data_IF_814924208483
#
_entry.id   IF_814924208483
#
_cell.length_a   1.000
_cell.length_b   1.000
_cell.length_c   1.000
_cell.angle_alpha   90.00
_cell.angle_beta   90.00
_cell.angle_gamma   90.00
#
_symmetry.space_group_name_H-M   'P 1'
#
loop_
_entity.id
_entity.type
_entity.pdbx_description
1 polymer ?
#
# COMPACT_ATOMS: atom_id res chain seq x y z
N UNK A 1 -2.54 18.32 -12.59
CA UNK A 1 -2.45 17.34 -13.87
C UNK A 1 -2.78 15.90 -13.60
N UNK A 2 -3.91 15.84 -14.57
CA UNK A 2 -3.96 14.30 -14.45
C UNK A 2 -3.19 13.53 -15.07
N UNK A 3 -2.42 12.13 -14.94
CA UNK A 3 -2.21 11.54 -15.94
C UNK A 3 -2.93 10.80 -17.66
N UNK A 4 -2.48 11.46 -18.45
CA UNK A 4 -2.68 11.10 -19.78
C UNK A 4 -1.91 9.50 -20.54
N UNK A 5 -3.40 8.84 -20.92
CA UNK A 5 -2.40 7.83 -21.48
C UNK A 5 -1.23 7.86 -22.68
N UNK A 6 -1.42 9.27 -23.39
CA UNK A 6 -0.47 10.39 -24.20
C UNK A 6 0.72 10.07 -23.55
N UNK A 7 0.60 10.42 -22.41
CA UNK A 7 2.34 10.61 -21.36
C UNK A 7 2.73 9.55 -21.34
N UNK A 8 2.33 8.28 -21.74
CA UNK A 8 3.28 6.95 -20.92
C UNK A 8 3.41 6.06 -22.74
N UNK A 9 2.83 6.42 -23.50
CA UNK A 9 2.92 5.84 -25.62
C UNK A 9 4.14 5.01 -25.81
N UNK A 10 4.98 6.32 -25.61
CA UNK A 10 6.53 6.16 -25.69
C UNK A 10 7.44 5.12 -24.62
N UNK A 11 6.73 4.48 -23.46
CA UNK A 11 7.44 3.80 -22.58
C UNK A 11 7.25 2.47 -23.04
N UNK A 12 8.31 1.36 -23.07
CA UNK A 12 8.69 0.33 -23.01
C UNK A 12 9.31 -0.19 -21.64
N UNK A 13 8.75 -1.74 -21.76
CA UNK A 13 9.20 -2.24 -20.47
C UNK A 13 8.99 -1.38 -19.04
N UNK A 14 8.04 -1.02 -18.91
CA UNK A 14 7.74 -0.03 -17.80
C UNK A 14 6.84 -0.43 -16.45
N UNK A 15 6.75 -0.25 -15.34
CA UNK A 15 5.96 -0.43 -14.34
C UNK A 15 5.45 0.75 -13.51
N UNK A 16 3.81 0.11 -13.81
CA UNK A 16 2.68 1.27 -13.25
C UNK A 16 2.72 1.13 -11.90
N UNK A 17 2.66 2.52 -11.44
CA UNK A 17 1.93 2.52 -9.94
C UNK A 17 0.93 3.73 -10.08
N UNK A 18 -0.30 2.96 -9.41
CA UNK A 18 -1.28 4.01 -9.41
C UNK A 18 -1.74 3.65 -8.05
N UNK A 19 -1.69 4.97 -7.71
CA UNK A 19 -2.55 6.17 -6.57
C UNK A 19 -3.39 6.39 -6.49
N UNK A 20 -4.55 6.34 -7.33
CA UNK A 20 -5.10 7.25 -7.90
C UNK A 20 -6.57 7.05 -6.75
N UNK A 21 -6.84 8.52 -6.35
CA UNK A 21 -8.15 8.47 -5.48
C UNK A 21 -8.90 10.16 -5.78
N UNK A 22 -10.18 9.94 -6.45
CA UNK A 22 -11.23 10.87 -6.24
C UNK A 22 -11.45 11.09 -4.77
N UNK A 23 -11.63 12.71 -4.60
CA UNK A 23 -12.27 13.49 -2.77
C UNK A 23 -13.38 12.51 -2.78
N UNK A 24 -13.63 11.80 -1.37
CA UNK A 24 -14.74 11.44 -0.91
C UNK A 24 -15.23 12.60 0.32
N UNK A 25 -16.14 13.18 0.45
CA UNK A 25 -16.48 13.72 1.51
C UNK A 25 -17.46 12.41 2.06
N UNK A 26 -16.74 11.72 2.75
CA UNK A 26 -17.87 10.23 4.15
C UNK A 26 -19.17 11.18 4.92
N UNK A 27 -19.26 12.75 5.14
CA UNK A 27 -20.14 13.47 5.97
C UNK A 27 -21.14 13.90 5.18
N UNK A 28 -21.13 13.96 4.00
CA UNK A 28 -22.16 14.63 2.81
C UNK A 28 -22.62 13.55 1.80
N UNK A 29 -21.44 12.11 1.41
CA UNK A 29 -21.69 11.38 0.68
C UNK A 29 -22.37 10.18 0.80
N UNK A 30 -23.34 9.69 0.10
CA UNK A 30 -23.68 8.28 0.42
C UNK A 30 -23.28 7.54 0.31
N UNK A 31 -22.99 6.04 0.87
CA UNK A 31 -22.90 4.79 0.70
C UNK A 31 -22.55 4.67 -0.75
N UNK A 32 -23.78 4.94 -1.42
CA UNK A 32 -23.54 3.90 -2.50
C UNK A 32 -22.77 5.19 -3.71
N UNK A 33 -22.69 6.69 -3.76
CA UNK A 33 -22.02 7.35 -4.20
C UNK A 33 -20.07 7.27 -4.08
N UNK A 34 -20.08 6.94 -3.04
CA UNK A 34 -18.68 6.69 -2.32
C UNK A 34 -18.28 5.44 -3.08
N UNK A 35 -19.22 4.63 -3.54
CA UNK A 35 -18.99 2.75 -3.62
C UNK A 35 -18.62 3.21 -5.67
N UNK A 36 -19.57 4.38 -6.16
CA UNK A 36 -19.81 4.68 -7.44
C UNK A 36 -18.51 5.49 -7.95
N UNK A 37 -17.75 6.26 -6.78
CA UNK A 37 -16.47 6.80 -6.76
C UNK A 37 -15.03 5.52 -7.07
N UNK A 38 -15.71 5.07 -6.54
CA UNK A 38 -14.02 3.62 -5.54
C UNK A 38 -14.93 2.38 -7.55
N UNK A 39 -15.45 2.25 -7.68
CA UNK A 39 -15.50 1.45 -8.97
C UNK A 39 -15.20 2.59 -9.96
N UNK A 40 -15.48 3.56 -10.39
CA UNK A 40 -14.62 4.77 -11.43
C UNK A 40 -13.18 4.52 -11.67
N UNK A 41 -12.66 5.13 -10.28
CA UNK A 41 -11.15 4.97 -9.95
C UNK A 41 -10.44 3.66 -9.84
N UNK A 42 -11.38 2.33 -9.84
CA UNK A 42 -10.87 1.24 -10.33
C UNK A 42 -11.19 0.89 -11.79
N UNK A 43 -12.35 1.35 -12.43
CA UNK A 43 -12.29 1.11 -14.21
C UNK A 43 -11.18 1.92 -14.38
N UNK A 44 -10.78 3.43 -14.31
CA UNK A 44 -9.87 4.38 -14.66
C UNK A 44 -8.41 3.49 -14.83
N UNK A 45 -7.62 2.70 -13.29
CA UNK A 45 -6.78 2.05 -13.52
C UNK A 45 -7.06 0.77 -14.70
N UNK A 46 -8.01 -0.05 -14.53
CA UNK A 46 -8.30 -0.55 -15.87
C UNK A 46 -7.59 -0.76 -16.70
N UNK A 47 -8.32 1.07 -17.36
CA UNK A 47 -7.72 1.41 -18.69
C UNK A 47 -6.95 1.51 -18.81
N UNK A 48 -6.39 1.73 -18.22
CA UNK A 48 -4.54 2.10 -18.12
C UNK A 48 -3.58 1.23 -17.98
N UNK A 49 -3.85 0.02 -17.50
CA UNK A 49 -3.13 -1.13 -17.72
C UNK A 49 -3.60 -1.83 -18.78
N UNK A 50 -4.78 -2.40 -19.83
CA UNK A 50 -4.71 -2.59 -20.93
C UNK A 50 -4.66 -1.66 -22.01
N UNK A 51 -4.51 -0.62 -21.98
CA UNK A 51 -4.36 0.60 -23.39
C UNK A 51 -2.58 0.40 -23.01
N UNK A 52 -1.83 0.79 -22.27
CA UNK A 52 -0.18 0.58 -21.53
C UNK A 52 0.35 -0.35 -21.92
N UNK A 53 -0.41 -1.35 -21.66
CA UNK A 53 0.04 -3.00 -21.07
C UNK A 53 1.56 -3.11 -20.34
N UNK A 54 1.73 -2.44 -19.12
CA UNK A 54 2.76 -2.54 -18.18
C UNK A 54 3.43 -3.74 -18.04
N UNK A 55 4.91 -3.89 -18.01
CA UNK A 55 5.02 -5.21 -17.66
C UNK A 55 4.83 -5.78 -16.25
N UNK A 56 4.56 -4.99 -14.78
CA UNK A 56 3.96 -5.02 -13.74
C UNK A 56 3.02 -3.85 -13.62
N UNK A 57 1.84 -4.20 -12.87
CA UNK A 57 1.47 -3.10 -12.34
C UNK A 57 1.02 -2.73 -10.77
N UNK A 58 1.55 -2.09 -10.07
CA UNK A 58 0.75 -2.00 -8.75
C UNK A 58 -0.07 -0.87 -8.67
N UNK A 59 -1.56 -1.55 -8.53
CA UNK A 59 -2.99 -0.57 -8.22
C UNK A 59 -3.26 -0.38 -6.98
N UNK A 60 -3.89 0.53 -6.49
CA UNK A 60 -4.68 0.90 -5.56
C UNK A 60 -6.13 -0.43 -5.51
N UNK A 61 -6.33 -1.02 -4.91
CA UNK A 61 -7.60 -1.84 -4.84
C UNK A 61 -8.10 -1.71 -3.55
N UNK A 62 -9.54 -1.39 -3.84
CA UNK A 62 -10.21 -1.26 -2.95
C UNK A 62 -12.08 -1.91 -3.31
N UNK A 63 -12.59 -2.72 -2.59
CA UNK A 63 -13.27 -3.59 -3.33
C UNK A 63 -14.66 -2.78 -2.68
N UNK A 64 -15.85 -2.63 -3.76
CA UNK A 64 -17.07 -1.73 -3.53
C UNK A 64 -17.59 -2.64 -2.78
N UNK A 65 -18.27 -2.17 -1.42
CA UNK A 65 -18.40 -2.93 -0.69
C UNK A 65 -20.31 -3.14 -0.58
N UNK A 66 -21.08 -2.68 -1.19
CA UNK A 66 -22.41 -2.99 -1.89
C UNK A 66 -22.48 -3.85 -2.79
N UNK A 67 -21.56 -4.48 -3.78
CA UNK A 67 -21.77 -5.80 -4.32
C UNK A 67 -21.32 -6.99 -3.59
N UNK A 68 -22.31 -7.80 -4.16
CA UNK A 68 -21.56 -9.40 -3.45
C UNK A 68 -19.87 -9.79 -4.08
N UNK A 69 -19.78 -9.24 -5.31
CA UNK A 69 -18.94 -9.86 -6.20
C UNK A 69 -18.29 -8.91 -7.09
N UNK A 70 -17.19 -8.23 -7.35
CA UNK A 70 -16.63 -7.45 -8.74
C UNK A 70 -15.42 -8.21 -9.01
N UNK A 71 -15.65 -7.96 -10.48
CA UNK A 71 -14.45 -8.82 -11.46
C UNK A 71 -13.39 -7.49 -11.64
N UNK A 72 -12.26 -8.45 -11.50
CA UNK A 72 -10.73 -7.28 -11.56
C UNK A 72 -10.35 -8.38 -12.18
N UNK A 73 -9.10 -7.39 -12.31
CA UNK A 73 -7.65 -8.55 -12.89
C UNK A 73 -7.26 -9.47 -11.21
N UNK A 74 -6.90 -10.23 -11.79
CA UNK A 74 -6.40 -11.58 -11.24
C UNK A 74 -5.13 -11.36 -10.60
N UNK A 75 -4.60 -11.03 -9.19
CA UNK A 75 -3.35 -10.64 -8.62
C UNK A 75 -2.84 -10.48 -8.04
N UNK A 76 -1.68 -10.72 -6.99
CA UNK A 76 -1.46 -10.44 -5.88
C UNK A 76 -2.17 -9.38 -4.70
N UNK A 77 -2.93 -9.64 -3.67
CA UNK A 77 -2.80 -8.33 -3.00
C UNK A 77 -1.91 -8.12 -1.76
N UNK A 78 -1.45 -7.12 -1.84
CA UNK A 78 -0.34 -6.71 -0.21
C UNK A 78 -1.31 -5.87 0.75
N UNK A 79 -1.56 -6.31 1.55
CA UNK A 79 -1.32 -5.41 2.61
C UNK A 79 -0.50 -3.78 2.65
N UNK A 80 -1.31 -2.61 3.11
CA UNK A 80 -0.58 -1.63 3.20
C UNK A 80 0.11 -1.42 4.00
N UNK A 81 1.08 -1.10 4.64
CA UNK A 81 1.18 -0.95 5.86
C UNK A 81 1.06 0.89 6.37
N UNK A 82 0.49 1.23 7.51
CA UNK A 82 0.59 2.37 7.66
C UNK A 82 -0.93 2.30 7.02
N UNK A 83 -1.80 2.02 6.40
CA UNK A 83 -3.33 2.44 6.07
C UNK A 83 -4.31 2.32 7.32
N UNK A 84 -4.88 3.28 7.24
CA UNK A 84 -5.80 3.84 7.92
C UNK A 84 -7.06 3.08 8.46
N UNK A 85 -7.10 2.53 9.88
CA UNK A 85 -8.06 1.35 10.05
C UNK A 85 -9.68 1.34 9.05
N UNK A 86 -9.59 3.01 8.99
CA UNK A 86 -11.04 3.29 8.20
C UNK A 86 -11.45 2.96 6.83
N UNK A 87 -9.28 2.66 6.37
CA UNK A 87 -9.92 2.38 5.01
C UNK A 87 -9.69 0.99 4.24
N UNK A 88 -10.56 0.55 3.65
CA UNK A 88 -10.75 -0.96 3.22
C UNK A 88 -9.84 -0.54 2.02
N UNK A 89 -8.44 -0.79 2.21
CA UNK A 89 -7.75 -0.17 0.97
C UNK A 89 -6.29 -1.69 1.14
N UNK A 90 -5.95 -2.20 -0.03
CA UNK A 90 -5.10 -2.85 -0.26
C UNK A 90 -4.06 -2.15 -1.83
N UNK A 91 -2.91 -3.31 -1.89
CA UNK A 91 -2.46 -2.77 -3.50
C UNK A 91 -2.70 -4.12 -3.90
N UNK A 92 -2.69 -4.17 -5.31
CA UNK A 92 -2.95 -5.55 -6.14
C UNK A 92 -1.70 -5.33 -6.88
N UNK A 93 -0.69 -6.54 -7.22
CA UNK A 93 0.32 -6.81 -8.12
C UNK A 93 -0.74 -7.37 -9.45
N UNK A 94 -0.78 -6.72 -10.31
CA UNK A 94 -0.55 -7.74 -11.93
C UNK A 94 0.15 -7.21 -13.01
N UNK A 95 0.48 -9.03 -13.15
CA UNK A 95 1.45 -8.93 -13.92
C UNK A 95 0.95 -8.96 -15.85
N UNK A 96 2.47 -9.19 -16.80
CA UNK A 96 1.70 -8.86 -17.96
C UNK A 96 0.77 -10.13 -18.43
N UNK A 97 0.84 -11.04 -17.72
CA UNK A 97 -0.61 -12.45 -18.00
C UNK A 97 -1.96 -11.97 -17.44
N UNK A 98 -2.64 -10.69 -17.87
CA UNK A 98 -3.28 -10.28 -17.31
C UNK A 98 -4.87 -11.58 -17.77
N UNK A 99 -5.33 -11.81 -16.40
CA UNK A 99 -6.37 -12.65 -16.38
C UNK A 99 -7.65 -12.07 -15.13
N UNK A 100 -8.57 -11.96 -15.53
CA UNK A 100 -9.59 -11.67 -14.29
C UNK A 100 -10.54 -12.41 -13.81
N UNK A 101 -10.31 -12.47 -12.35
CA UNK A 101 -10.72 -12.72 -11.07
C UNK A 101 -12.06 -12.40 -10.42
N UNK A 102 -12.82 -12.83 -10.07
CA UNK A 102 -14.29 -12.30 -9.12
C UNK A 102 -13.39 -12.20 -8.00
N UNK A 103 -14.03 -11.20 -7.36
CA UNK A 103 -13.61 -11.06 -5.81
C UNK A 103 -14.97 -11.45 -4.89
N UNK A 104 -15.18 -11.43 -4.24
CA UNK A 104 -16.14 -11.72 -2.92
C UNK A 104 -16.28 -10.95 -1.84
N UNK A 105 -16.75 -9.88 -2.00
CA UNK A 105 -16.78 -9.32 -0.35
C UNK A 105 -16.64 -9.58 0.65
N UNK A 106 -17.25 -10.96 1.14
CA UNK A 106 -17.03 -11.32 1.91
C UNK A 106 -15.77 -11.80 2.23
N UNK A 107 -15.27 -12.90 1.13
CA UNK A 107 -13.76 -13.19 1.61
C UNK A 107 -12.93 -11.93 1.54
N UNK A 108 -12.96 -10.36 0.73
CA UNK A 108 -11.89 -9.35 1.17
C UNK A 108 -12.11 -9.00 2.29
N UNK A 109 -13.79 -8.68 3.16
CA UNK A 109 -13.77 -8.52 4.38
C UNK A 109 -13.36 -9.41 5.27
N UNK A 110 -13.23 -10.27 5.01
CA UNK A 110 -12.46 -11.66 6.42
C UNK A 110 -10.99 -11.17 6.44
N UNK A 111 -10.53 -11.23 5.01
CA UNK A 111 -9.03 -10.47 4.98
C UNK A 111 -8.67 -9.16 5.92
N UNK A 112 -9.40 -7.81 5.83
CA UNK A 112 -9.21 -6.99 5.90
C UNK A 112 -9.07 -7.03 7.38
N UNK A 113 -10.55 -7.62 8.26
CA UNK A 113 -10.42 -8.45 9.69
C UNK A 113 -9.53 -8.67 10.06
N UNK A 114 -9.33 -9.90 9.73
CA UNK A 114 -7.63 -10.47 9.52
C UNK A 114 -6.54 -9.37 10.16
N UNK A 115 -6.52 -8.89 9.22
CA UNK A 115 -5.18 -7.73 8.81
C UNK A 115 -5.41 -7.14 10.55
N UNK A 116 -6.34 -6.21 10.38
CA UNK A 116 -6.89 -5.28 11.35
C UNK A 116 -6.28 -6.09 13.00
N UNK A 117 -6.77 -7.52 13.02
CA UNK A 117 -6.87 -7.56 14.52
C UNK A 117 -5.27 -8.11 14.93
N UNK A 118 -4.34 -9.16 13.42
CA UNK A 118 -3.03 -9.05 13.78
C UNK A 118 -2.52 -7.55 14.15
N UNK A 119 -3.03 -6.73 13.39
CA UNK A 119 -1.96 -5.35 13.82
C UNK A 119 -1.98 -4.86 14.99
N UNK A 120 -3.56 -4.94 16.10
CA UNK A 120 -3.98 -5.35 17.06
C UNK A 120 -3.24 -6.15 18.22
N UNK A 121 -2.81 -7.39 17.76
CA UNK A 121 -2.56 -8.28 18.66
C UNK A 121 -1.60 -8.96 18.30
N UNK A 122 -0.65 -8.75 17.41
CA UNK A 122 0.66 -9.16 17.01
C UNK A 122 1.68 -8.61 16.68
N UNK A 123 2.84 -8.92 17.40
CA UNK A 123 4.39 -8.43 17.16
C UNK A 123 5.07 -8.76 15.77
N UNK A 124 5.14 -8.21 14.59
CA UNK A 124 5.22 -9.02 13.74
C UNK A 124 7.37 -8.80 13.56
N UNK A 125 7.50 -10.05 13.53
CA UNK A 125 8.91 -10.02 13.89
C UNK A 125 9.50 -10.14 12.11
N UNK A 126 10.37 -8.84 12.14
CA UNK A 126 11.24 -8.98 11.26
C UNK A 126 12.54 -9.70 11.13
N UNK A 127 12.85 -10.43 11.95
CA UNK A 127 14.04 -11.34 12.27
C UNK A 127 15.33 -10.98 12.12
N UNK A 128 15.36 -9.53 12.39
CA UNK A 128 16.73 -8.46 13.15
C UNK A 128 16.95 -8.28 13.78
N UNK A 129 18.74 -8.42 14.18
CA UNK A 129 18.81 -8.34 15.91
C UNK A 129 18.86 -6.95 16.09
N UNK A 130 17.59 -6.14 15.99
CA UNK A 130 17.47 -5.21 16.13
C UNK A 130 15.94 -4.89 17.22
N UNK A 131 16.42 -4.26 18.10
CA UNK A 131 15.33 -3.71 19.60
C UNK A 131 14.45 -3.10 19.33
N UNK A 132 14.87 -1.62 18.48
CA UNK A 132 14.32 -0.71 18.08
C UNK A 132 14.95 0.23 16.86
N UNK A 133 14.41 0.46 16.02
CA UNK A 133 14.44 1.21 14.62
C UNK A 133 14.66 2.77 15.69
N UNK A 134 15.05 3.96 15.19
CA UNK A 134 15.48 5.02 15.81
C UNK A 134 13.96 5.89 14.63
N UNK A 135 13.36 6.62 15.34
CA UNK A 135 11.65 7.24 14.61
C UNK A 135 10.63 6.34 14.13
N UNK A 136 10.89 4.91 14.74
CA UNK A 136 10.21 3.74 14.43
C UNK A 136 9.30 3.37 15.68
N UNK A 137 8.29 2.72 15.73
CA UNK A 137 7.72 2.46 17.37
C UNK A 137 7.84 0.67 17.12
N UNK A 138 7.77 0.04 17.83
CA UNK A 138 7.85 -1.43 17.50
C UNK A 138 6.01 -1.82 17.43
N UNK A 139 5.46 -0.97 16.65
CA UNK A 139 3.86 -1.88 16.47
C UNK A 139 3.93 -2.59 15.14
N UNK A 140 2.74 -3.21 14.78
CA UNK A 140 2.84 -4.45 13.83
C UNK A 140 3.45 -3.24 12.46
N UNK A 141 3.15 -2.31 11.93
CA UNK A 141 3.33 -1.58 10.69
C UNK A 141 4.68 -1.11 11.31
N UNK A 142 5.42 -1.08 11.74
CA UNK A 142 6.82 -0.77 11.91
C UNK A 142 7.52 -1.56 11.45
N UNK A 143 6.99 -3.20 12.28
CA UNK A 143 7.80 -4.09 12.35
C UNK A 143 7.87 -4.57 10.69
N UNK A 144 6.60 -4.60 10.07
CA UNK A 144 6.03 -4.98 8.92
C UNK A 144 7.22 -4.22 7.68
N UNK A 145 7.09 -2.58 8.08
CA UNK A 145 7.79 -1.70 7.13
C UNK A 145 9.68 -2.32 7.04
N UNK A 146 10.24 -2.50 8.12
CA UNK A 146 11.53 -3.08 8.64
C UNK A 146 11.76 -4.11 7.87
N UNK A 147 10.80 -5.33 7.71
CA UNK A 147 10.79 -6.23 7.16
C UNK A 147 10.49 -6.19 5.43
N UNK A 148 10.00 -5.11 4.46
CA UNK A 148 10.20 -5.00 3.42
C UNK A 148 11.49 -3.99 3.36
N UNK A 149 11.92 -3.58 4.15
CA UNK A 149 13.33 -2.88 3.98
C UNK A 149 14.69 -4.05 3.87
N UNK A 150 14.35 -4.91 4.71
CA UNK A 150 15.07 -6.00 4.59
C UNK A 150 15.61 -6.75 3.22
N UNK A 151 13.70 -7.15 2.92
CA UNK A 151 14.17 -8.17 1.76
C UNK A 151 14.40 -7.49 0.54
N UNK A 152 14.43 -6.11 0.41
CA UNK A 152 15.02 -4.76 -0.60
C UNK A 152 16.10 -5.28 -0.44
N UNK A 153 16.99 -4.91 0.48
CA UNK A 153 18.31 -4.95 0.91
C UNK A 153 19.36 -5.75 0.32
N UNK A 154 18.53 -7.28 1.29
CA UNK A 154 19.05 -8.59 0.26
C UNK A 154 19.12 -8.87 -0.90
N UNK A 155 17.74 -8.64 -1.63
CA UNK A 155 17.85 -8.79 -3.09
C UNK A 155 18.78 -7.75 -3.92
N UNK A 156 19.36 -6.52 -3.56
CA UNK A 156 20.07 -5.55 -4.49
C UNK A 156 20.89 -5.65 -3.59
N UNK A 157 21.36 -6.06 -2.84
CA UNK A 157 23.27 -5.94 -2.42
C UNK A 157 23.19 -7.17 -1.63
N UNK A 158 24.75 -7.66 -1.52
CA UNK A 158 25.39 -9.03 -0.37
C UNK A 158 25.26 -8.21 1.01
N UNK A 159 24.15 -8.09 1.11
CA UNK A 159 24.19 -6.92 2.46
C UNK A 159 24.03 -8.23 3.98
N UNK A 160 24.80 -8.45 4.98
CA UNK A 160 24.58 -8.92 5.91
C UNK A 160 23.52 -8.58 6.83
N UNK A 161 22.84 -9.38 7.54
CA UNK A 161 21.38 -8.98 8.88
C UNK A 161 22.08 -7.76 9.67
N UNK A 162 23.83 -7.68 9.63
CA UNK A 162 24.25 -6.85 10.78
C UNK A 162 24.92 -5.36 9.97
N UNK A 163 24.83 -5.34 8.25
CA UNK A 163 24.93 -4.02 7.82
C UNK A 163 23.45 -3.90 7.52
N UNK A 164 22.45 -4.19 7.72
CA UNK A 164 20.92 -4.10 7.18
C UNK A 164 20.63 -3.43 8.30
N UNK A 165 20.74 -3.89 9.82
CA UNK A 165 20.55 -3.49 10.75
C UNK A 165 21.57 -1.95 11.20
N UNK A 166 22.47 -1.85 10.66
CA UNK A 166 23.64 -0.61 10.66
C UNK A 166 22.75 0.71 10.06
N UNK A 167 22.29 0.08 8.41
CA UNK A 167 21.47 0.79 7.80
C UNK A 167 20.60 1.77 7.76
N UNK A 168 19.25 0.53 8.72
CA UNK A 168 18.24 1.24 9.03
C UNK A 168 18.39 1.93 9.97
N UNK A 169 19.54 1.75 11.04
CA UNK A 169 19.44 2.73 12.56
C UNK A 169 19.92 3.98 11.70
N UNK A 170 20.52 4.32 10.47
CA UNK A 170 21.09 5.42 10.44
C UNK A 170 19.69 6.31 9.20
N UNK A 171 18.97 5.76 8.80
CA UNK A 171 18.30 5.75 8.02
C UNK A 171 16.76 6.10 9.16
N UNK A 172 16.13 5.82 10.16
CA UNK A 172 15.80 6.42 11.00
C UNK A 172 16.05 7.61 11.70
N UNK A 173 17.61 7.61 12.04
CA UNK A 173 17.85 8.29 12.53
C UNK A 173 17.54 10.22 11.52
N UNK A 174 18.06 9.33 10.37
CA UNK A 174 17.65 10.37 9.14
C UNK A 174 16.19 11.12 9.02
N UNK A 175 15.81 9.85 8.99
CA UNK A 175 14.00 10.09 9.09
C UNK A 175 13.60 10.72 10.31
N UNK A 176 13.97 10.50 11.57
CA UNK A 176 13.61 11.52 13.19
C UNK A 176 14.23 12.97 12.71
N UNK A 177 15.25 12.88 12.12
CA UNK A 177 15.88 14.55 11.86
C UNK A 177 14.98 15.35 11.09
N UNK A 178 14.75 14.54 10.14
CA UNK A 178 13.83 15.74 8.52
C UNK A 178 12.13 15.76 9.39
N UNK A 179 11.87 14.91 9.74
CA UNK A 179 10.34 15.42 10.21
C UNK A 179 10.40 16.04 11.48
N UNK A 180 11.58 16.31 12.70
CA UNK A 180 11.44 17.39 13.41
C UNK A 180 11.73 18.26 12.57
N UNK A 181 12.50 19.09 11.63
CA UNK A 181 12.94 20.13 11.04
C UNK A 181 11.29 20.22 9.92
N UNK A 182 10.69 19.22 9.94
CA UNK A 182 9.22 19.98 9.27
C UNK A 182 8.07 19.55 9.93
N UNK A 183 7.39 20.52 10.65
CA UNK A 183 6.45 20.46 11.43
C UNK A 183 5.30 19.49 10.71
N UNK A 184 5.09 19.69 9.42
CA UNK A 184 3.79 19.21 8.66
C UNK A 184 3.80 17.60 8.65
N UNK A 185 5.00 16.71 8.79
CA UNK A 185 5.47 15.89 8.68
C UNK A 185 5.15 15.11 10.11
N UNK A 186 5.67 15.86 11.09
CA UNK A 186 5.55 15.43 12.74
C UNK A 186 3.85 15.66 12.96
N UNK A 187 2.60 16.15 12.40
CA UNK A 187 1.59 16.14 12.49
C UNK A 187 1.30 14.44 11.80
N UNK A 188 1.61 13.92 10.67
CA UNK A 188 1.51 12.42 10.12
C UNK A 188 1.87 11.96 11.33
N UNK A 189 3.15 11.79 11.73
CA UNK A 189 3.80 11.25 12.75
C UNK A 189 3.24 10.93 13.76
N UNK A 190 2.30 11.98 14.45
CA UNK A 190 1.89 11.39 15.54
C UNK A 190 0.28 11.49 15.89
N UNK A 191 -0.06 11.51 14.17
CA UNK A 191 -1.75 10.37 14.14
C UNK A 191 -1.24 9.12 13.52
N UNK A 192 -0.33 8.88 13.11
CA UNK A 192 0.22 7.47 13.16
C UNK A 192 0.36 6.84 14.64
N UNK A 193 1.14 7.39 15.85
CA UNK A 193 0.92 7.14 16.77
C UNK A 193 -0.19 6.19 17.93
N UNK A 194 -1.05 7.26 17.19
CA UNK A 194 -2.60 6.93 18.13
C UNK A 194 -3.28 5.22 17.58
N UNK A 195 -2.51 4.58 17.17
CA UNK A 195 -3.06 3.24 16.98
C UNK A 195 -2.49 2.38 17.71
#
# INVERSE_FOLDING_TARGET
KYFELSDAKHLDNFLLISDIRQEVNVNTMSQQEICNIVMEDMELQKNWVLNLKPRVSLLKFRMPLFCDSFEYFNGELLEQPWAPESTYETRLIVKENIVNKIYKTSDYLLLLNRLKECRRTELFDHGLPLKRVPGLDNCFDCNLEISIWKEYLKKFGEISNTNISNLMKKTGIKLKRYLTKNPHGKLRYNNMKVH
#
